data_IF_399418514836
#
_entry.id   IF_399418514836
#
_cell.length_a   1.000
_cell.length_b   1.000
_cell.length_c   1.000
_cell.angle_alpha   90.00
_cell.angle_beta   90.00
_cell.angle_gamma   90.00
#
_symmetry.space_group_name_H-M   'P 1'
#
loop_
_entity.id
_entity.type
_entity.pdbx_description
1 polymer ?
#
# COMPACT_ATOMS: atom_id res chain seq x y z
N UNK A 1 -12.33 -18.40 5.60
CA UNK A 1 -10.57 -17.74 5.68
C UNK A 1 -11.03 -16.00 5.26
N UNK A 2 -10.84 -15.25 6.38
CA UNK A 2 -10.36 -13.40 6.00
C UNK A 2 -9.70 -13.17 5.14
N UNK A 3 -10.62 -12.61 4.21
CA UNK A 3 -9.83 -11.77 3.21
C UNK A 3 -9.00 -10.34 3.29
N UNK A 4 -7.71 -10.74 3.24
CA UNK A 4 -7.02 -9.58 3.54
C UNK A 4 -7.01 -8.10 2.59
N UNK A 5 -7.24 -6.81 3.42
CA UNK A 5 -7.62 -5.80 2.49
C UNK A 5 -5.95 -5.06 2.25
N UNK A 6 -5.56 -4.76 1.10
CA UNK A 6 -4.49 -3.92 1.30
C UNK A 6 -5.00 -2.68 0.23
N UNK A 7 -4.56 -1.23 1.06
CA UNK A 7 -4.55 0.18 0.52
C UNK A 7 -3.10 0.63 -0.40
N UNK A 8 -3.79 1.28 -1.29
CA UNK A 8 -2.62 1.59 -2.50
C UNK A 8 -2.94 3.02 -2.33
N UNK A 9 -1.48 3.95 -1.65
CA UNK A 9 -1.36 5.47 -1.86
C UNK A 9 -0.97 5.85 -3.11
N UNK A 10 -1.17 6.80 -3.93
CA UNK A 10 -0.79 7.60 -5.17
C UNK A 10 -1.08 6.86 -6.10
N UNK A 11 -2.16 6.00 -6.19
CA UNK A 11 -2.89 5.24 -7.38
C UNK A 11 -3.48 5.68 -8.31
N UNK A 12 -2.71 5.69 -10.06
CA UNK A 12 -2.96 5.73 -11.05
C UNK A 12 -4.24 4.66 -11.50
N UNK A 13 -4.98 5.73 -12.45
CA UNK A 13 -6.06 4.46 -13.51
C UNK A 13 -5.00 3.25 -13.98
N UNK A 14 -3.87 3.18 -14.28
CA UNK A 14 -3.06 2.16 -14.95
C UNK A 14 -2.69 1.18 -13.72
N UNK A 15 -2.27 1.32 -12.55
CA UNK A 15 -2.39 0.96 -11.21
C UNK A 15 -3.31 -0.05 -10.99
N UNK A 16 -4.71 0.52 -11.10
CA UNK A 16 -5.59 -0.04 -10.51
C UNK A 16 -5.92 -0.98 -11.75
N UNK A 17 -5.90 -0.77 -12.98
CA UNK A 17 -6.49 -1.70 -13.96
C UNK A 17 -5.72 -2.99 -14.30
N UNK A 18 -3.93 -2.33 -14.00
CA UNK A 18 -3.12 -3.61 -13.99
C UNK A 18 -3.18 -4.64 -12.67
N UNK A 19 -3.31 -3.98 -11.47
CA UNK A 19 -3.57 -5.06 -10.41
C UNK A 19 -4.67 -5.64 -9.59
N UNK A 20 -5.56 -4.94 -10.45
CA UNK A 20 -7.18 -5.84 -10.69
C UNK A 20 -7.06 -6.86 -11.58
N UNK A 21 -6.51 -6.87 -12.80
CA UNK A 21 -6.16 -7.78 -13.75
C UNK A 21 -5.32 -9.12 -13.49
N UNK A 22 -4.35 -8.40 -13.02
CA UNK A 22 -3.66 -9.61 -11.34
C UNK A 22 -4.26 -10.32 -10.88
N UNK A 23 -4.96 -9.70 -9.79
CA UNK A 23 -6.19 -10.64 -8.79
C UNK A 23 -6.51 -12.05 -9.67
N UNK A 24 -7.20 -11.43 -10.74
CA UNK A 24 -8.28 -12.55 -11.54
C UNK A 24 -7.24 -13.47 -12.16
N UNK A 25 -6.22 -12.86 -12.95
CA UNK A 25 -5.19 -14.46 -13.56
C UNK A 25 -4.79 -15.22 -12.01
N UNK A 26 -3.95 -14.20 -10.94
CA UNK A 26 -3.45 -15.22 -10.40
C UNK A 26 -4.81 -16.14 -9.28
N UNK A 27 -6.41 -15.65 -9.58
CA UNK A 27 -7.54 -16.40 -8.54
C UNK A 27 -7.41 -16.67 -7.38
N UNK A 28 -7.06 -15.17 -6.35
CA UNK A 28 -6.85 -14.45 -5.45
C UNK A 28 -7.89 -13.80 -4.78
N UNK A 29 -8.39 -13.42 -5.82
CA UNK A 29 -9.51 -12.53 -5.28
C UNK A 29 -10.83 -12.80 -4.11
N UNK A 30 -11.27 -13.64 -3.61
CA UNK A 30 -11.34 -14.41 -2.50
C UNK A 30 -10.60 -14.38 -1.03
N UNK A 31 -9.21 -14.06 -1.34
CA UNK A 31 -8.11 -13.77 -0.44
C UNK A 31 -7.71 -12.62 -0.43
N UNK A 32 -7.67 -11.42 -1.39
CA UNK A 32 -6.90 -10.19 -1.22
C UNK A 32 -8.22 -9.47 -2.18
N UNK A 33 -8.01 -8.09 -1.06
CA UNK A 33 -8.85 -6.98 -1.44
C UNK A 33 -8.11 -5.53 -1.85
N UNK A 34 -7.79 -5.10 -3.03
CA UNK A 34 -7.25 -4.11 -3.32
C UNK A 34 -7.95 -2.46 -3.24
N UNK A 35 -7.75 -1.95 -2.40
CA UNK A 35 -8.06 -0.07 -2.63
C UNK A 35 -7.23 1.06 -3.27
N UNK A 36 -7.87 1.49 -3.99
CA UNK A 36 -6.70 2.16 -4.59
C UNK A 36 -7.21 4.25 -4.29
N UNK A 37 -6.19 4.51 -3.10
CA UNK A 37 -6.35 5.81 -2.85
C UNK A 37 -5.66 6.83 -3.68
N UNK A 38 -5.95 7.69 -4.79
CA UNK A 38 -4.94 8.69 -5.66
C UNK A 38 -4.28 9.83 -4.93
N UNK A 39 -4.61 10.02 -3.55
CA UNK A 39 -4.15 10.99 -2.17
C UNK A 39 -2.84 10.37 -1.47
N UNK A 40 -1.45 10.54 -1.78
CA UNK A 40 -0.19 10.82 -1.31
C UNK A 40 0.04 10.23 0.08
N UNK A 41 0.94 9.50 0.48
CA UNK A 41 1.14 9.10 1.81
C UNK A 41 1.69 10.41 2.61
N UNK A 42 0.87 11.11 3.75
CA UNK A 42 1.42 11.89 4.43
C UNK A 42 1.02 11.66 6.10
N UNK A 43 1.21 12.28 6.78
CA UNK A 43 1.08 12.42 8.27
C UNK A 43 -0.93 12.60 8.18
N UNK A 44 -1.50 13.05 7.58
CA UNK A 44 -2.53 13.65 7.07
C UNK A 44 -3.42 12.07 6.33
N UNK A 45 -3.02 12.20 5.71
CA UNK A 45 -3.52 10.75 5.29
C UNK A 45 -3.51 9.30 5.43
N UNK A 46 -2.09 9.28 6.42
CA UNK A 46 -2.21 7.94 7.21
C UNK A 46 -2.66 6.89 7.71
N UNK A 47 -3.99 7.83 8.37
CA UNK A 47 -4.72 7.21 9.09
C UNK A 47 -5.98 6.41 7.90
N UNK A 48 -6.00 7.10 6.76
CA UNK A 48 -6.41 6.01 6.57
C UNK A 48 -6.25 4.45 5.92
N UNK A 49 -5.04 4.26 6.21
CA UNK A 49 -4.37 2.97 6.28
C UNK A 49 -5.12 1.94 7.49
N UNK A 50 -5.96 2.77 8.47
CA UNK A 50 -6.40 1.71 9.09
C UNK A 50 -7.30 1.02 9.23
N UNK A 51 -7.44 0.27 9.35
CA UNK A 51 -7.89 -1.55 9.67
C UNK A 51 -8.01 -2.41 8.03
N UNK A 52 -6.50 -2.17 7.28
CA UNK A 52 -6.21 -2.40 6.24
C UNK A 52 -5.10 -3.29 6.63
N UNK A 53 -4.85 -4.79 6.46
CA UNK A 53 -3.84 -5.58 6.56
C UNK A 53 -2.56 -5.21 6.25
N UNK A 54 -2.57 -4.42 4.84
CA UNK A 54 -1.28 -4.11 4.14
C UNK A 54 -1.24 -2.87 3.69
N UNK A 55 -0.50 -2.07 3.32
CA UNK A 55 -0.56 -0.79 2.41
C UNK A 55 0.50 -1.36 1.11
N UNK A 56 0.30 -0.81 0.37
CA UNK A 56 1.50 -0.47 -1.00
C UNK A 56 1.45 1.22 -1.42
N UNK A 57 2.88 1.58 -1.64
CA UNK A 57 3.26 2.73 -1.62
C UNK A 57 4.50 2.68 -2.48
N UNK A 58 4.36 4.15 -3.10
CA UNK A 58 5.63 4.49 -4.15
C UNK A 58 6.80 4.58 -3.41
N UNK A 59 8.00 4.44 -4.68
CA UNK A 59 9.29 4.51 -3.94
C UNK A 59 9.25 5.67 -3.16
N UNK A 60 8.88 6.86 -3.47
CA UNK A 60 9.25 8.27 -2.76
C UNK A 60 8.56 8.33 -1.04
N UNK A 61 7.80 7.42 -1.48
CA UNK A 61 6.84 7.34 0.36
C UNK A 61 7.85 6.81 1.47
N UNK A 62 8.38 5.78 0.83
CA UNK A 62 9.43 5.16 1.77
C UNK A 62 10.89 6.24 2.25
N UNK A 63 10.90 7.39 1.73
CA UNK A 63 11.92 7.95 1.97
C UNK A 63 11.39 9.41 2.83
N UNK A 64 10.00 8.88 3.19
CA UNK A 64 9.55 9.99 4.38
C UNK A 64 10.17 9.59 5.93
N UNK A 65 10.49 10.24 6.33
CA UNK A 65 11.34 10.21 7.90
C UNK A 65 9.94 9.56 8.83
N UNK A 66 10.70 8.59 9.08
CA UNK A 66 10.00 7.86 10.01
C UNK A 66 8.59 6.98 10.06
N UNK A 67 8.86 6.86 8.62
CA UNK A 67 7.05 6.27 8.07
C UNK A 67 6.94 4.97 8.43
N UNK A 68 7.82 4.25 8.74
CA UNK A 68 7.32 2.81 9.13
C UNK A 68 6.89 3.08 10.56
N UNK A 69 7.62 4.10 11.81
CA UNK A 69 7.05 4.21 13.17
C UNK A 69 5.94 4.98 12.94
N UNK A 70 5.66 6.12 12.19
CA UNK A 70 4.15 6.74 12.28
C UNK A 70 3.35 5.90 11.29
N UNK A 71 3.42 4.90 10.69
CA UNK A 71 2.63 3.82 10.39
C UNK A 71 2.29 3.00 11.40
N UNK A 72 3.09 1.81 11.82
CA UNK A 72 2.71 1.24 13.03
C UNK A 72 1.85 1.97 14.33
N UNK A 73 2.12 3.42 14.44
CA UNK A 73 1.47 3.99 15.63
C UNK A 73 0.29 4.53 15.43
N UNK A 74 -0.24 4.83 13.61
CA UNK A 74 -1.08 5.42 13.60
C UNK A 74 -1.88 4.06 13.12
N UNK A 75 -1.60 2.96 12.60
CA UNK A 75 -2.04 2.18 11.89
C UNK A 75 -1.85 0.33 12.80
N UNK A 76 -1.75 0.06 13.29
CA UNK A 76 -1.54 -1.04 14.17
C UNK A 76 -2.16 -2.02 13.33
N UNK A 77 -3.09 -2.56 12.36
CA UNK A 77 -4.04 -2.79 11.56
C UNK A 77 -2.61 -3.84 10.55
N UNK A 78 -1.92 -2.62 9.89
CA UNK A 78 -0.99 -2.77 8.81
C UNK A 78 0.31 -3.79 9.04
N UNK A 79 0.34 -4.99 8.79
CA UNK A 79 1.28 -5.47 9.12
C UNK A 79 2.58 -5.77 7.86
N UNK A 80 2.12 -5.37 6.38
CA UNK A 80 3.15 -5.33 5.64
C UNK A 80 2.78 -4.28 4.66
N UNK A 81 3.89 -3.71 4.39
CA UNK A 81 4.47 -2.86 3.23
C UNK A 81 5.16 -3.08 1.99
N UNK A 82 4.36 -2.75 1.02
CA UNK A 82 4.46 -3.50 -0.39
C UNK A 82 5.04 -2.13 -1.02
N UNK A 83 6.27 -1.93 -1.80
CA UNK A 83 6.60 -0.77 -2.55
C UNK A 83 6.67 -1.34 -4.34
N UNK A 84 5.76 -0.67 -5.05
CA UNK A 84 5.57 -1.18 -6.12
C UNK A 84 6.34 -0.21 -7.58
N UNK A 85 7.52 -0.12 -6.62
CA UNK A 85 8.74 0.41 -7.71
C UNK A 85 9.65 -0.69 -7.89
N UNK A 86 10.59 -0.67 -8.96
CA UNK A 86 11.50 -1.10 -9.11
C UNK A 86 13.01 0.20 -8.41
N UNK A 87 13.69 -0.28 -7.95
CA UNK A 87 14.15 0.72 -6.66
C UNK A 87 15.49 0.96 -7.70
N UNK A 88 15.40 2.08 -8.17
CA UNK A 88 16.63 2.95 -8.78
C UNK A 88 17.42 3.78 -8.12
N UNK A 89 18.58 3.69 -7.38
CA UNK A 89 18.81 4.22 -6.81
C UNK A 89 19.13 5.05 -5.60
N UNK A 90 19.90 4.66 -4.12
CA UNK A 90 19.98 5.44 -2.95
C UNK A 90 18.78 5.32 -2.23
N UNK A 91 18.63 4.97 -1.47
CA UNK A 91 17.97 4.69 0.06
C UNK A 91 18.60 3.65 1.09
N UNK A 92 19.23 3.86 2.15
CA UNK A 92 19.49 2.79 2.90
C UNK A 92 18.21 3.17 3.76
N UNK A 93 17.46 1.79 3.77
CA UNK A 93 16.49 1.44 5.18
C UNK A 93 17.12 1.63 6.38
#
# INVERSE_FOLDING_TARGET
>A
MTQKKILFFDSKLYDEKTFKEALKTLNVHDKLRFTFLQSKLNDETITEAQGYDGICIVHQDARIPNIIEKIHKNCPSVKIIALRSAGHQGASL
#
